data_IF_138417657116
#
_entry.id   IF_138417657116
#
_cell.length_a   1.000
_cell.length_b   1.000
_cell.length_c   1.000
_cell.angle_alpha   90.00
_cell.angle_beta   90.00
_cell.angle_gamma   90.00
#
_symmetry.space_group_name_H-M   'P 1'
#
loop_
_entity.id
_entity.type
_entity.pdbx_description
1 polymer ?
#
# COMPACT_ATOMS: atom_id res chain seq x y z
N UNK A 1 -31.05 -7.15 -5.13
CA UNK A 1 -31.80 -6.01 -5.48
C UNK A 1 -30.26 -5.06 -3.95
N UNK A 2 -29.75 -5.74 -3.32
CA UNK A 2 -29.07 -5.20 -2.66
C UNK A 2 -27.20 -4.96 -3.10
N UNK A 3 -26.97 -6.38 -4.11
CA UNK A 3 -26.09 -6.64 -4.48
C UNK A 3 -25.69 -5.32 -5.54
N UNK A 4 -26.53 -5.31 -6.60
CA UNK A 4 -26.83 -4.22 -8.03
C UNK A 4 -26.86 -2.61 -7.79
N UNK A 5 -26.96 -2.53 -6.14
CA UNK A 5 -26.61 -0.98 -5.23
C UNK A 5 -25.22 -0.91 -5.02
N UNK A 6 -24.71 -2.12 -4.61
CA UNK A 6 -23.45 -2.06 -4.43
C UNK A 6 -22.34 -1.85 -5.16
N UNK A 7 -22.44 -2.48 -6.21
CA UNK A 7 -21.98 -2.09 -7.48
C UNK A 7 -22.01 -1.34 -7.97
N UNK A 8 -23.06 -0.79 -7.98
CA UNK A 8 -23.44 0.73 -8.95
C UNK A 8 -23.16 1.93 -7.94
N UNK A 9 -22.61 1.68 -6.58
CA UNK A 9 -22.14 2.25 -5.74
C UNK A 9 -20.60 2.79 -6.23
N UNK A 10 -19.64 1.40 -6.55
CA UNK A 10 -18.44 1.33 -6.93
C UNK A 10 -18.15 1.69 -8.43
N UNK A 11 -18.81 0.97 -9.08
CA UNK A 11 -18.92 2.03 -10.24
C UNK A 11 -19.11 3.12 -10.66
N UNK A 12 -19.72 3.54 -9.77
CA UNK A 12 -20.11 5.50 -10.21
C UNK A 12 -18.83 5.92 -9.11
N UNK A 13 -18.21 5.70 -8.46
CA UNK A 13 -17.04 6.05 -7.60
C UNK A 13 -15.76 5.74 -8.93
N UNK A 14 -15.58 4.47 -9.12
CA UNK A 14 -14.41 4.72 -10.26
C UNK A 14 -14.79 5.21 -11.13
N UNK A 15 -15.65 6.32 -11.71
CA UNK A 15 -15.86 7.45 -12.53
C UNK A 15 -15.62 9.06 -11.58
N UNK A 16 -15.73 9.09 -10.13
CA UNK A 16 -15.64 10.36 -9.71
C UNK A 16 -14.10 10.48 -9.26
N UNK A 17 -13.63 9.67 -8.28
CA UNK A 17 -12.77 9.40 -8.06
C UNK A 17 -11.11 9.43 -8.62
N UNK A 18 -10.32 9.88 -9.24
CA UNK A 18 -9.04 10.27 -10.20
C UNK A 18 -8.52 8.14 -9.51
N UNK A 19 -7.85 7.88 -10.64
CA UNK A 19 -7.27 6.47 -10.45
C UNK A 19 -5.99 6.87 -9.30
N UNK A 20 -5.51 7.43 -9.52
CA UNK A 20 -4.04 7.94 -8.72
C UNK A 20 -4.63 8.36 -6.89
N UNK A 21 -5.91 8.76 -6.89
CA UNK A 21 -6.20 8.60 -5.14
C UNK A 21 -7.27 7.40 -5.01
N UNK A 22 -7.06 6.22 -5.56
CA UNK A 22 -7.57 4.83 -5.53
C UNK A 22 -6.70 3.86 -4.12
N UNK A 23 -6.67 4.12 -3.21
CA UNK A 23 -5.49 2.94 -2.50
C UNK A 23 -6.34 1.79 -2.70
N UNK A 24 -5.89 0.35 -2.57
CA UNK A 24 -6.54 -0.83 -2.32
C UNK A 24 -7.03 -1.23 -3.63
N UNK A 25 -6.43 -0.83 -4.87
CA UNK A 25 -7.29 -0.94 -6.35
C UNK A 25 -7.58 -2.34 -6.51
N UNK A 26 -8.76 -2.49 -6.06
CA UNK A 26 -9.41 -3.81 -6.06
C UNK A 26 -9.82 -4.37 -7.23
N UNK A 27 -9.58 -3.38 -8.22
CA UNK A 27 -10.55 -3.90 -9.70
C UNK A 27 -9.14 -3.77 -10.66
N UNK A 28 -7.88 -4.01 -10.50
CA UNK A 28 -6.77 -3.61 -11.20
C UNK A 28 -5.86 -4.39 -11.33
N UNK A 29 -4.88 -4.14 -10.21
CA UNK A 29 -3.70 -5.08 -10.13
C UNK A 29 -3.59 -4.64 -8.53
N UNK A 30 -2.92 -5.43 -7.56
CA UNK A 30 -1.98 -6.07 -6.27
C UNK A 30 -0.80 -5.18 -6.50
N UNK A 31 -0.67 -3.48 -6.91
CA UNK A 31 0.87 -3.25 -7.20
C UNK A 31 0.79 -2.15 -6.18
N UNK A 32 1.59 -1.89 -5.48
CA UNK A 32 1.92 -0.73 -4.72
C UNK A 32 2.19 0.83 -5.67
N UNK A 33 1.11 1.66 -5.57
CA UNK A 33 0.46 2.24 -6.35
C UNK A 33 1.26 3.84 -5.98
N UNK A 34 0.93 4.51 -6.18
CA UNK A 34 1.24 6.19 -6.19
C UNK A 34 -0.27 6.68 -5.39
N UNK A 35 -1.39 6.14 -5.12
CA UNK A 35 -2.04 6.43 -3.72
C UNK A 35 -1.45 5.81 -2.45
N UNK A 36 -1.29 4.82 -2.87
CA UNK A 36 -0.45 4.13 -1.36
C UNK A 36 0.71 4.60 -1.10
N UNK A 37 1.39 4.85 -1.51
CA UNK A 37 2.59 5.75 -1.67
C UNK A 37 2.63 7.51 -1.16
N UNK A 38 1.62 7.62 -1.40
CA UNK A 38 1.26 9.23 -0.66
C UNK A 38 0.83 9.67 0.22
N UNK A 39 -0.23 8.38 0.49
CA UNK A 39 -1.16 7.60 1.94
C UNK A 39 0.47 7.49 3.26
N UNK A 40 1.25 6.77 2.93
CA UNK A 40 1.81 6.27 3.70
C UNK A 40 3.28 7.11 3.82
N UNK A 41 3.49 7.47 2.32
CA UNK A 41 4.03 8.94 3.08
C UNK A 41 4.42 9.49 3.92
N UNK A 42 2.98 10.45 4.12
CA UNK A 42 2.20 11.39 4.88
C UNK A 42 2.11 10.82 6.58
N UNK A 43 1.77 9.44 6.39
CA UNK A 43 1.44 8.67 7.46
C UNK A 43 3.18 8.76 7.90
N UNK A 44 3.43 7.84 7.35
CA UNK A 44 5.52 7.68 8.10
C UNK A 44 5.78 8.86 8.52
N UNK A 45 5.67 10.53 7.92
CA UNK A 45 6.39 11.41 8.14
C UNK A 45 5.80 12.04 9.23
N UNK A 46 4.40 11.72 9.34
CA UNK A 46 3.76 12.14 11.06
C UNK A 46 4.14 11.09 11.99
N UNK A 47 4.41 9.87 12.17
CA UNK A 47 5.04 9.45 12.99
C UNK A 47 6.36 9.21 12.89
N UNK A 48 7.27 10.03 12.09
CA UNK A 48 8.60 10.35 12.06
C UNK A 48 9.53 9.09 11.66
N UNK A 49 9.01 8.23 10.73
CA UNK A 49 9.15 6.63 10.76
C UNK A 49 10.86 7.06 9.16
N UNK A 50 11.30 6.59 9.29
CA UNK A 50 12.18 6.37 7.85
C UNK A 50 11.71 5.76 6.99
N UNK A 51 11.51 7.14 5.58
CA UNK A 51 11.05 6.61 4.35
C UNK A 51 11.84 6.00 3.29
N UNK A 52 13.18 6.14 3.58
CA UNK A 52 14.07 5.28 2.85
C UNK A 52 15.18 4.73 3.28
N UNK A 53 15.77 3.99 3.26
CA UNK A 53 17.07 3.20 3.12
C UNK A 53 18.18 4.18 3.68
N UNK A 54 18.43 4.68 4.59
CA UNK A 54 19.47 5.08 4.76
C UNK A 54 21.04 4.48 4.40
N UNK A 55 21.99 5.00 3.80
CA UNK A 55 22.78 4.66 3.31
C UNK A 55 24.23 4.73 4.84
N UNK A 56 23.52 3.82 5.81
CA UNK A 56 24.53 4.27 7.19
C UNK A 56 24.13 5.28 7.80
N UNK A 57 24.62 5.38 9.21
CA UNK A 57 24.50 6.24 10.27
C UNK A 57 24.72 7.18 10.59
N UNK A 58 22.86 8.11 11.05
CA UNK A 58 23.38 9.11 12.10
C UNK A 58 23.72 10.58 11.72
N UNK A 59 23.99 10.87 10.33
CA UNK A 59 23.28 12.28 10.12
C UNK A 59 22.78 13.08 9.25
N UNK A 60 22.37 14.01 9.57
CA UNK A 60 21.08 14.94 8.65
C UNK A 60 22.21 15.39 7.46
N UNK A 61 21.95 14.41 6.56
CA UNK A 61 22.40 15.11 5.50
C UNK A 61 21.48 16.24 4.57
N UNK A 62 21.60 17.63 5.29
CA UNK A 62 20.76 18.55 4.49
C UNK A 62 21.62 18.40 2.77
N UNK A 63 20.93 18.31 1.53
CA UNK A 63 20.94 18.73 0.41
C UNK A 63 20.00 18.65 -0.55
N UNK A 64 19.37 19.47 -0.81
CA UNK A 64 19.11 19.96 -2.16
C UNK A 64 19.40 19.83 -3.08
N UNK A 65 20.09 18.87 -3.90
CA UNK A 65 20.61 18.96 -5.28
C UNK A 65 19.94 17.79 -6.05
N UNK A 66 19.48 18.06 -6.95
CA UNK A 66 18.89 17.43 -8.21
C UNK A 66 20.24 15.90 -8.97
N UNK A 67 20.02 15.13 -8.37
CA UNK A 67 20.67 14.04 -9.24
C UNK A 67 20.01 13.33 -9.30
N UNK A 68 19.17 12.59 -10.52
CA UNK A 68 18.89 11.66 -11.50
C UNK A 68 19.36 10.31 -11.20
N UNK A 69 18.75 9.96 -10.77
CA UNK A 69 18.95 8.03 -11.53
C UNK A 69 19.78 6.83 -10.55
N UNK A 70 19.85 6.90 -9.66
CA UNK A 70 20.33 5.64 -8.67
C UNK A 70 19.68 5.14 -7.24
N UNK A 71 18.77 4.54 -7.48
CA UNK A 71 18.33 3.01 -6.42
C UNK A 71 18.48 3.73 -4.63
N UNK A 72 17.50 4.65 -4.39
CA UNK A 72 17.02 4.83 -3.38
C UNK A 72 15.90 3.79 -2.96
N UNK A 73 15.69 2.69 -1.84
CA UNK A 73 15.08 1.76 -1.98
C UNK A 73 14.12 2.36 -0.84
N UNK A 74 12.80 2.69 -1.01
CA UNK A 74 11.51 3.48 -0.83
C UNK A 74 11.29 1.78 0.97
N UNK A 75 11.23 2.27 1.81
CA UNK A 75 10.82 1.85 2.73
C UNK A 75 8.99 1.67 2.73
N UNK A 76 8.27 2.60 2.16
CA UNK A 76 6.97 2.49 2.04
C UNK A 76 6.27 1.65 1.64
N UNK A 77 6.19 0.40 0.93
CA UNK A 77 5.71 -0.57 0.85
C UNK A 77 5.96 -1.47 1.95
N UNK A 78 6.85 -1.37 2.82
CA UNK A 78 6.84 -2.73 3.71
C UNK A 78 6.25 -2.26 4.66
N UNK A 79 5.96 -1.09 5.18
CA UNK A 79 5.08 -0.59 5.89
C UNK A 79 3.15 -0.92 5.94
N UNK A 80 3.20 -1.39 4.35
CA UNK A 80 1.93 -1.41 4.02
C UNK A 80 1.39 -2.86 4.05
N UNK A 81 2.67 -3.71 3.54
CA UNK A 81 2.51 -4.97 3.74
C UNK A 81 2.87 -5.46 5.31
N UNK A 82 3.43 -4.84 6.02
CA UNK A 82 3.58 -5.02 7.85
C UNK A 82 4.45 -6.07 7.52
N UNK A 83 5.76 -5.62 7.09
CA UNK A 83 7.28 -6.41 6.97
C UNK A 83 7.88 -5.52 8.11
N UNK A 84 7.43 -3.90 7.59
CA UNK A 84 8.09 -3.16 9.50
C UNK A 84 6.55 -2.69 9.81
N UNK A 85 6.36 -3.20 11.00
CA UNK A 85 5.15 -3.14 11.58
C UNK A 85 4.56 -1.71 12.39
N UNK A 86 5.60 -0.76 12.58
CA UNK A 86 4.91 0.25 13.29
C UNK A 86 4.20 1.14 12.78
N UNK A 87 3.66 1.04 11.36
CA UNK A 87 3.29 2.21 11.15
C UNK A 87 1.58 0.88 11.16
N UNK A 88 1.46 0.17 10.78
CA UNK A 88 0.13 -0.67 10.91
C UNK A 88 -0.19 -1.34 12.97
N UNK A 89 0.73 -1.30 13.78
CA UNK A 89 0.52 -1.12 14.99
C UNK A 89 0.21 0.32 15.47
N UNK A 90 0.54 1.37 14.76
CA UNK A 90 -0.19 2.85 15.07
C UNK A 90 -1.52 3.36 14.41
N UNK A 91 -1.96 2.34 13.34
CA UNK A 91 -3.48 2.58 12.44
C UNK A 91 -3.68 1.08 12.00
N UNK A 92 -3.95 -0.11 13.07
CA UNK A 92 -4.11 -1.62 12.67
C UNK A 92 -5.56 -1.28 11.66
N UNK A 93 -6.53 -0.47 11.56
CA UNK A 93 -7.61 -0.48 10.40
C UNK A 93 -7.49 -0.45 9.15
N UNK A 94 -5.58 -0.26 9.23
CA UNK A 94 -5.36 0.07 8.09
C UNK A 94 -4.85 -1.50 7.27
N UNK A 95 -4.50 -2.22 8.30
CA UNK A 95 -4.63 -3.97 7.70
C UNK A 95 -5.49 -4.09 7.78
N UNK A 96 -6.50 -3.64 8.43
CA UNK A 96 -8.15 -4.72 8.21
C UNK A 96 -8.56 -4.06 6.82
N UNK A 97 -8.86 -2.91 6.39
CA UNK A 97 -8.92 -2.88 4.49
C UNK A 97 -8.25 -3.44 4.02
N UNK A 98 -7.07 -2.93 3.98
CA UNK A 98 -5.84 -3.77 2.98
C UNK A 98 -6.38 -5.68 3.16
N UNK A 99 -6.35 -6.25 4.13
CA UNK A 99 -6.89 -7.56 4.43
C UNK A 99 -8.25 -8.06 3.84
N UNK A 100 -9.19 -7.26 3.69
CA UNK A 100 -9.99 -7.61 3.45
C UNK A 100 -10.30 -6.94 1.79
N UNK A 101 -9.98 -6.50 1.13
CA UNK A 101 -9.85 -5.80 -0.29
C UNK A 101 -8.81 -7.65 -0.63
N UNK A 102 -7.63 -7.74 0.08
CA UNK A 102 -7.00 -9.27 -0.70
C UNK A 102 -8.17 -10.38 -0.61
N UNK A 103 -9.02 -9.85 0.27
CA UNK A 103 -9.82 -11.54 0.93
C UNK A 103 -10.87 -11.53 -0.27
N UNK A 104 -11.28 -10.48 -0.49
CA UNK A 104 -12.28 -10.68 -1.63
C UNK A 104 -11.80 -10.47 -2.84
N UNK A 105 -10.69 -10.45 -3.27
CA UNK A 105 -9.85 -10.17 -4.60
C UNK A 105 -9.23 -12.19 -4.59
N UNK A 106 -9.12 -12.88 -3.99
CA UNK A 106 -8.96 -13.95 -3.42
C UNK A 106 -10.02 -15.08 -3.90
N UNK A 107 -11.05 -14.40 -3.50
CA UNK A 107 -12.27 -15.57 -3.38
C UNK A 107 -13.07 -15.19 -4.96
N UNK A 108 -12.29 -14.30 -5.47
CA UNK A 108 -13.12 -13.80 -6.99
C UNK A 108 -11.92 -14.14 -7.98
N UNK A 109 -10.36 -15.13 -7.40
CA UNK A 109 -9.75 -15.54 -7.99
C UNK A 109 -10.33 -16.91 -9.28
N UNK A 110 -10.38 -16.91 -10.44
CA UNK A 110 -11.27 -18.21 -10.78
C UNK A 110 -9.99 -19.54 -11.18
N UNK A 111 -8.66 -19.09 -10.68
CA UNK A 111 -7.91 -20.61 -10.91
C UNK A 111 -6.74 -20.10 -9.67
N UNK A 112 -6.22 -21.60 -9.23
CA UNK A 112 -5.36 -21.53 -8.06
C UNK A 112 -3.92 -20.98 -8.83
N UNK A 113 -3.55 -20.84 -9.86
CA UNK A 113 -2.34 -20.22 -10.03
C UNK A 113 -1.97 -18.98 -9.61
N UNK A 114 -3.09 -17.80 -9.44
CA UNK A 114 -2.79 -17.00 -9.56
C UNK A 114 -2.96 -16.67 -8.01
N UNK A 115 -2.91 -17.20 -6.84
CA UNK A 115 -2.65 -17.24 -5.79
C UNK A 115 -1.28 -16.76 -5.55
N UNK A 116 -0.85 -16.03 -4.18
CA UNK A 116 0.61 -15.21 -3.82
C UNK A 116 1.13 -16.93 -3.48
N UNK A 117 2.46 -16.92 -3.37
CA UNK A 117 3.26 -17.93 -2.84
C UNK A 117 2.65 -18.25 -1.22
N UNK A 118 2.76 -19.40 -0.25
CA UNK A 118 2.64 -19.32 0.94
C UNK A 118 3.86 -19.49 1.31
N UNK A 119 4.07 -18.52 2.03
CA UNK A 119 5.18 -18.38 3.32
C UNK A 119 4.94 -18.41 4.60
N UNK A 120 5.65 -19.25 4.93
CA UNK A 120 5.92 -19.23 6.71
C UNK A 120 5.67 -18.29 7.57
N UNK A 121 5.26 -18.42 8.58
CA UNK A 121 5.00 -17.16 9.37
C UNK A 121 5.82 -16.93 10.33
N UNK A 122 5.87 -15.29 10.61
CA UNK A 122 7.23 -15.71 11.48
C UNK A 122 6.70 -14.71 12.54
N UNK A 123 7.28 -15.57 13.72
CA UNK A 123 6.90 -14.45 15.26
C UNK A 123 7.69 -13.51 15.55
#
# INVERSE_FOLDING_TARGET
>A
TNRTLVLDYFQSLARIVPDHHMVFRFERAMEFGHAESALIDQLALSLALPRYVGSGSGEPTKSHTEAEGQGQQSLLPLYLTGEEPELLDNYPELAAFRDIVFMFKMLMNPTSDALPEIRAWKP
#
